data_IF_163405381668
#
_entry.id   IF_163405381668
#
_cell.length_a   1.000
_cell.length_b   1.000
_cell.length_c   1.000
_cell.angle_alpha   90.00
_cell.angle_beta   90.00
_cell.angle_gamma   90.00
#
_symmetry.space_group_name_H-M   'P 1'
#
loop_
_entity.id
_entity.type
_entity.pdbx_description
1 polymer ?
#
# COMPACT_ATOMS: atom_id res chain seq x y z
N UNK A 1 -44.73 0.74 26.40
CA UNK A 1 -43.86 1.41 26.29
C UNK A 1 -42.34 1.70 26.25
N UNK A 2 -41.91 0.82 27.41
CA UNK A 2 -40.44 1.08 27.38
C UNK A 2 -39.66 0.04 26.23
N UNK A 3 -40.44 -0.69 26.09
CA UNK A 3 -39.87 -1.58 25.04
C UNK A 3 -39.89 -0.79 23.42
N UNK A 4 -40.87 -0.30 23.20
CA UNK A 4 -40.84 0.51 21.69
C UNK A 4 -39.61 1.82 22.03
N UNK A 5 -39.47 2.21 23.32
CA UNK A 5 -38.40 2.80 22.99
C UNK A 5 -36.78 2.75 22.81
N UNK A 6 -36.82 1.47 23.69
CA UNK A 6 -35.36 0.85 23.15
C UNK A 6 -35.21 0.34 22.06
N UNK A 7 -36.28 -0.26 21.39
CA UNK A 7 -36.26 -0.79 19.87
C UNK A 7 -35.51 0.56 18.83
N UNK A 8 -36.47 2.05 19.34
CA UNK A 8 -36.18 3.01 18.33
C UNK A 8 -34.25 3.42 18.38
N UNK A 9 -34.24 3.30 19.89
CA UNK A 9 -32.88 3.62 20.33
C UNK A 9 -31.82 3.38 19.62
N UNK A 10 -32.26 1.54 19.93
CA UNK A 10 -31.31 0.82 18.82
C UNK A 10 -31.12 1.13 17.44
N UNK A 11 -32.58 1.04 16.72
CA UNK A 11 -32.64 1.52 15.32
C UNK A 11 -32.08 2.78 14.95
N UNK A 12 -31.81 3.57 15.94
CA UNK A 12 -31.37 5.51 15.98
C UNK A 12 -29.64 4.97 15.72
N UNK A 13 -29.07 4.22 16.37
CA UNK A 13 -27.79 3.69 17.00
C UNK A 13 -27.22 2.84 15.89
N UNK A 14 -27.76 1.95 14.93
CA UNK A 14 -27.90 1.44 13.55
C UNK A 14 -27.47 2.21 12.63
N UNK A 15 -28.49 3.00 12.45
CA UNK A 15 -28.58 4.16 11.53
C UNK A 15 -26.83 5.19 11.56
N UNK A 16 -26.79 5.51 12.44
CA UNK A 16 -25.59 6.17 12.80
C UNK A 16 -24.55 5.72 12.23
N UNK A 17 -24.59 4.41 12.98
CA UNK A 17 -23.01 3.48 12.94
C UNK A 17 -22.88 3.41 11.46
N UNK A 18 -24.17 2.51 10.46
CA UNK A 18 -24.05 2.67 8.93
C UNK A 18 -23.57 4.05 8.36
N UNK A 19 -23.89 5.11 8.84
CA UNK A 19 -23.73 6.34 8.19
C UNK A 19 -22.33 6.98 8.78
N UNK A 20 -22.06 6.73 9.34
CA UNK A 20 -20.35 6.85 10.45
C UNK A 20 -19.46 5.47 9.32
N UNK A 21 -19.97 4.43 9.38
CA UNK A 21 -19.17 3.80 8.27
C UNK A 21 -19.02 3.79 7.13
N UNK A 22 -20.47 4.44 6.45
CA UNK A 22 -19.95 4.92 5.05
C UNK A 22 -19.68 5.89 4.96
N UNK A 23 -19.38 6.75 5.63
CA UNK A 23 -18.86 8.25 6.15
C UNK A 23 -17.38 8.35 6.09
N UNK A 24 -16.85 7.11 7.01
CA UNK A 24 -15.03 6.75 7.25
C UNK A 24 -14.77 6.42 6.08
N UNK A 25 -15.44 6.02 4.73
CA UNK A 25 -14.45 4.87 3.61
C UNK A 25 -15.58 5.99 2.19
N UNK A 26 -14.35 7.38 2.21
CA UNK A 26 -14.94 7.63 0.39
C UNK A 26 -14.51 6.62 -0.22
N UNK A 27 -15.55 5.94 -0.62
CA UNK A 27 -15.09 4.87 -1.41
C UNK A 27 -14.55 6.18 -2.89
N UNK A 28 -13.57 6.45 -3.28
CA UNK A 28 -12.96 6.95 -4.22
C UNK A 28 -13.46 5.89 -5.40
N UNK A 29 -14.42 6.71 -6.17
CA UNK A 29 -14.99 6.04 -7.57
C UNK A 29 -14.15 6.16 -8.11
N UNK A 30 -13.05 4.94 -8.82
CA UNK A 30 -12.19 4.50 -10.04
C UNK A 30 -12.56 5.37 -10.41
N UNK A 31 -12.61 5.97 -11.64
CA UNK A 31 -13.22 6.84 -12.61
C UNK A 31 -12.67 5.09 -13.74
N UNK A 32 -13.58 5.05 -14.91
CA UNK A 32 -12.76 3.53 -15.55
C UNK A 32 -11.76 3.88 -16.13
N UNK A 33 -10.88 3.49 -16.35
CA UNK A 33 -9.17 3.32 -16.91
C UNK A 33 -9.30 4.78 -17.94
N UNK A 34 -8.92 5.46 -17.69
CA UNK A 34 -8.10 6.10 -18.52
C UNK A 34 -6.74 5.80 -19.24
N UNK A 35 -7.10 5.22 -20.44
CA UNK A 35 -5.76 5.47 -21.57
C UNK A 35 -4.35 5.82 -20.34
N UNK A 36 -3.13 4.97 -20.30
CA UNK A 36 -2.03 5.18 -19.77
C UNK A 36 -1.65 6.08 -20.67
N UNK A 37 -1.60 7.65 -20.47
CA UNK A 37 -0.90 8.18 -20.55
C UNK A 37 0.09 8.17 -19.70
N UNK A 38 0.91 7.56 -20.06
CA UNK A 38 2.42 7.76 -19.78
C UNK A 38 2.80 9.14 -19.06
N UNK A 39 2.16 9.52 -17.96
CA UNK A 39 2.46 10.53 -17.05
C UNK A 39 3.47 10.61 -16.80
N UNK A 40 4.43 11.09 -17.34
CA UNK A 40 6.31 11.19 -16.92
C UNK A 40 6.56 10.77 -15.05
N UNK A 41 6.12 9.61 -14.98
CA UNK A 41 6.84 9.04 -13.92
C UNK A 41 7.64 10.26 -12.88
N UNK A 42 7.80 10.52 -12.29
CA UNK A 42 8.66 11.55 -11.51
C UNK A 42 10.04 11.06 -11.06
N UNK A 43 10.93 11.17 -12.67
CA UNK A 43 12.48 10.40 -12.70
C UNK A 43 13.10 10.31 -11.26
N UNK A 44 13.19 9.03 -10.49
CA UNK A 44 14.24 8.73 -9.41
C UNK A 44 15.26 9.55 -9.33
N UNK A 45 15.77 10.32 -8.83
CA UNK A 45 17.25 10.62 -9.44
C UNK A 45 17.78 9.88 -8.80
N UNK A 46 18.99 9.51 -9.05
CA UNK A 46 20.23 8.22 -8.62
C UNK A 46 21.22 9.00 -7.62
N UNK A 47 20.75 8.84 -6.18
CA UNK A 47 21.57 9.32 -5.12
C UNK A 47 22.34 8.02 -4.67
N UNK A 48 23.37 7.28 -5.07
CA UNK A 48 24.17 6.19 -4.17
C UNK A 48 24.96 7.13 -2.84
N UNK A 49 24.32 5.92 -1.72
CA UNK A 49 24.56 5.94 -0.91
C UNK A 49 25.66 4.78 0.17
N UNK A 50 27.03 4.78 0.24
CA UNK A 50 27.23 3.23 0.57
C UNK A 50 27.29 2.29 -0.15
N UNK A 51 27.05 2.00 -1.82
CA UNK A 51 26.53 1.23 -2.50
C UNK A 51 25.19 0.85 -2.77
N UNK A 52 24.31 1.84 -1.73
CA UNK A 52 22.90 1.42 -2.23
C UNK A 52 22.17 2.67 -2.70
N UNK A 53 21.26 2.50 -3.82
CA UNK A 53 20.40 3.48 -4.61
C UNK A 53 19.55 3.81 -3.56
N UNK A 54 19.86 5.53 -3.03
CA UNK A 54 18.75 6.10 -2.39
C UNK A 54 18.06 7.50 -3.04
N UNK A 55 17.04 7.32 -3.38
CA UNK A 55 16.53 8.94 -4.42
C UNK A 55 16.03 9.42 -2.93
N UNK A 56 16.47 10.96 -3.50
CA UNK A 56 16.31 12.01 -2.59
C UNK A 56 14.87 12.33 -2.48
N UNK A 57 13.49 12.02 -3.91
CA UNK A 57 12.57 12.01 -3.91
C UNK A 57 11.66 11.19 -3.09
N UNK A 58 12.19 9.62 -2.65
CA UNK A 58 11.75 8.95 -1.57
C UNK A 58 11.80 9.37 -0.26
N UNK A 59 10.89 9.13 0.13
CA UNK A 59 10.39 9.33 2.37
C UNK A 59 10.61 7.61 2.59
N UNK A 60 11.55 6.91 3.24
CA UNK A 60 12.39 6.12 3.89
C UNK A 60 11.42 6.17 4.95
N UNK A 61 11.11 4.45 5.40
CA UNK A 61 10.79 4.14 6.75
C UNK A 61 11.93 3.07 7.20
N UNK A 62 11.61 2.55 8.40
CA UNK A 62 12.79 2.36 9.09
C UNK A 62 12.92 0.21 8.74
N UNK A 63 11.33 0.30 8.32
CA UNK A 63 11.34 -1.10 8.09
C UNK A 63 11.74 -1.34 6.57
N UNK A 64 12.68 -0.77 6.10
CA UNK A 64 13.32 -0.91 4.58
C UNK A 64 11.78 -1.01 3.68
N UNK A 65 11.24 0.11 3.92
CA UNK A 65 10.39 0.40 2.77
C UNK A 65 9.91 2.09 2.65
N UNK A 66 9.72 2.19 1.57
CA UNK A 66 9.57 3.77 0.87
C UNK A 66 8.22 4.06 0.09
N UNK A 67 7.91 5.38 0.59
CA UNK A 67 6.75 5.69 -0.14
C UNK A 67 7.27 7.01 -1.57
N UNK A 68 6.13 7.32 -2.30
CA UNK A 68 6.96 8.36 -3.47
C UNK A 68 5.08 8.49 -3.60
N UNK A 69 5.39 10.01 -3.47
CA UNK A 69 3.70 10.77 -3.90
C UNK A 69 3.27 11.24 -5.25
N UNK A 70 3.08 10.64 -5.99
CA UNK A 70 2.72 10.63 -7.44
C UNK A 70 1.68 11.74 -7.54
N UNK A 71 0.37 11.51 -7.24
CA UNK A 71 -0.33 12.82 -7.20
C UNK A 71 -0.90 13.36 -5.38
N UNK A 72 -1.84 13.97 -5.03
CA UNK A 72 -2.09 14.34 -3.85
C UNK A 72 -2.83 13.34 -2.98
N UNK A 73 -3.42 12.16 -3.74
CA UNK A 73 -4.07 11.25 -3.29
C UNK A 73 -3.78 10.19 -3.34
N UNK A 74 -2.33 9.98 -4.18
CA UNK A 74 -1.96 8.66 -4.65
C UNK A 74 -0.24 8.58 -4.20
N UNK A 75 -0.20 7.49 -3.27
CA UNK A 75 1.54 7.49 -3.03
C UNK A 75 1.48 6.08 -3.72
N UNK A 76 2.62 5.63 -4.03
CA UNK A 76 3.52 4.41 -4.27
C UNK A 76 4.51 3.83 -3.16
N UNK A 77 4.33 2.55 -2.84
CA UNK A 77 5.13 2.48 -2.01
C UNK A 77 6.18 1.17 -2.70
N UNK A 78 7.13 0.77 -1.66
CA UNK A 78 7.87 0.08 -2.29
C UNK A 78 9.23 -0.73 -1.05
N UNK A 79 9.75 -1.52 -1.59
CA UNK A 79 11.37 -2.21 -0.43
C UNK A 79 11.89 -1.17 -1.21
N UNK A 80 13.04 -0.82 -0.28
CA UNK A 80 14.26 0.00 -0.54
C UNK A 80 15.25 -0.90 -1.02
N UNK A 81 16.69 -0.36 -1.88
CA UNK A 81 17.37 -0.82 -2.15
C UNK A 81 18.50 -1.84 -1.27
N UNK A 82 18.27 -1.52 -0.29
CA UNK A 82 19.09 -2.47 1.12
C UNK A 82 18.68 -3.56 1.15
N UNK A 83 17.23 -3.15 1.30
CA UNK A 83 16.05 -5.00 1.44
C UNK A 83 15.99 -5.68 0.26
N UNK A 84 15.73 -5.52 -0.83
CA UNK A 84 15.92 -6.06 -1.94
C UNK A 84 17.26 -6.44 -2.58
N UNK A 85 18.64 -6.02 -2.22
CA UNK A 85 19.58 -6.59 -2.46
C UNK A 85 19.91 -7.45 -0.96
N UNK A 86 19.43 -7.35 0.05
CA UNK A 86 19.79 -8.36 1.33
C UNK A 86 18.95 -9.02 0.72
N UNK A 87 17.66 -9.42 0.33
CA UNK A 87 16.60 -10.67 0.11
C UNK A 87 16.94 -11.40 -1.68
N UNK A 88 17.92 -10.73 -2.30
CA UNK A 88 18.14 -11.31 -3.14
C UNK A 88 16.65 -11.88 -4.12
N UNK A 89 17.30 -13.19 -4.86
CA UNK A 89 16.44 -13.53 -5.39
C UNK A 89 14.73 -13.84 -4.62
N UNK A 90 14.01 -13.82 -4.93
CA UNK A 90 12.57 -13.85 -4.01
C UNK A 90 11.86 -15.10 -5.17
N UNK A 91 11.28 -15.81 -3.98
CA UNK A 91 10.29 -16.83 -4.72
C UNK A 91 9.12 -16.27 -5.12
N UNK A 92 8.38 -15.97 -4.17
CA UNK A 92 7.13 -15.62 -3.67
C UNK A 92 6.97 -14.46 -2.95
N UNK A 93 6.06 -13.44 -3.74
CA UNK A 93 5.27 -12.35 -2.79
C UNK A 93 3.79 -12.15 -2.41
N UNK A 94 3.57 -12.16 -1.79
CA UNK A 94 2.17 -11.90 -1.24
C UNK A 94 1.72 -10.39 -0.84
N UNK A 95 0.69 -10.06 -1.73
CA UNK A 95 0.24 -8.45 -1.56
C UNK A 95 -0.85 -8.28 -0.85
N UNK A 96 -1.05 -7.39 -0.40
CA UNK A 96 -2.69 -6.66 -0.02
C UNK A 96 -3.87 -7.13 -0.89
N UNK A 97 -4.59 -6.52 -0.54
CA UNK A 97 -5.93 -6.78 -1.42
C UNK A 97 -6.47 -5.46 -2.14
N UNK A 98 -6.54 -4.86 -3.20
CA UNK A 98 -7.08 -3.97 -3.51
C UNK A 98 -8.28 -3.49 -2.67
N UNK A 99 -8.56 -2.43 -1.99
CA UNK A 99 -9.42 -1.66 -1.33
C UNK A 99 -9.45 -2.20 0.25
N UNK A 100 -8.38 -3.00 0.20
CA UNK A 100 -7.63 -2.95 1.66
C UNK A 100 -7.23 -1.90 2.57
N UNK A 101 -7.94 -1.50 3.60
CA UNK A 101 -7.20 -0.33 4.49
C UNK A 101 -6.63 -0.94 5.65
N UNK A 102 -5.14 -0.05 4.86
CA UNK A 102 -3.45 -0.56 5.64
C UNK A 102 -3.49 0.66 6.83
N UNK A 103 -2.81 0.59 7.88
CA UNK A 103 -2.27 1.39 8.82
C UNK A 103 -0.78 1.28 8.61
N UNK A 104 -0.24 2.43 8.93
CA UNK A 104 1.40 2.83 9.23
C UNK A 104 1.93 1.67 10.13
N UNK A 105 2.99 1.59 9.61
CA UNK A 105 3.73 0.55 10.39
C UNK A 105 3.45 -0.79 10.60
N UNK A 106 2.04 -1.41 9.80
CA UNK A 106 1.47 -2.63 9.63
C UNK A 106 2.09 -3.78 8.26
N UNK A 107 2.04 -4.67 9.30
CA UNK A 107 2.36 -6.17 8.21
C UNK A 107 1.53 -5.85 6.92
N UNK A 108 1.99 -5.84 5.32
CA UNK A 108 0.75 -5.21 4.60
C UNK A 108 1.46 -6.47 3.68
N UNK A 109 2.50 -6.78 3.39
CA UNK A 109 3.36 -7.68 2.39
C UNK A 109 4.36 -8.38 2.82
N UNK A 110 4.42 -9.78 1.82
CA UNK A 110 5.43 -10.81 2.16
C UNK A 110 6.47 -11.15 1.47
N UNK A 111 7.08 -11.35 1.88
CA UNK A 111 8.80 -12.36 0.58
C UNK A 111 9.10 -13.41 1.23
N UNK A 112 9.28 -14.28 0.56
CA UNK A 112 9.42 -15.71 0.69
C UNK A 112 11.05 -15.92 -0.21
N UNK A 113 12.18 -16.15 0.67
CA UNK A 113 13.23 -16.65 -0.46
C UNK A 113 13.51 -18.37 0.78
N UNK A 114 14.24 -19.02 -0.03
CA UNK A 114 14.72 -20.36 0.62
C UNK A 114 13.91 -20.82 2.09
N UNK A 115 12.39 -20.64 1.58
CA UNK A 115 11.76 -21.18 3.20
C UNK A 115 11.06 -20.24 4.09
N UNK A 116 12.31 -18.80 3.80
CA UNK A 116 12.54 -17.76 5.03
C UNK A 116 11.34 -16.48 4.11
N UNK A 117 9.96 -16.41 5.50
CA UNK A 117 9.13 -15.75 5.07
C UNK A 117 9.86 -14.53 5.74
N UNK A 118 9.85 -13.11 5.05
CA UNK A 118 10.17 -11.86 5.67
C UNK A 118 8.52 -11.17 5.19
N UNK A 119 8.05 -10.09 6.68
CA UNK A 119 7.35 -9.24 6.38
C UNK A 119 7.49 -7.88 6.40
N UNK A 120 7.04 -7.27 5.11
CA UNK A 120 7.39 -6.17 5.27
C UNK A 120 6.42 -4.71 5.71
N UNK A 121 6.52 -3.54 6.05
CA UNK A 121 5.28 -2.91 6.83
C UNK A 121 5.43 -1.57 5.76
N UNK A 122 4.20 -1.46 6.22
CA UNK A 122 3.80 -0.05 5.01
C UNK A 122 4.35 1.38 6.06
N UNK A 123 5.14 2.19 4.79
CA UNK A 123 5.03 3.46 5.47
C UNK A 123 4.16 4.52 5.50
N UNK A 124 2.91 4.40 5.09
CA UNK A 124 2.01 4.94 5.54
C UNK A 124 1.30 4.63 5.72
N UNK A 125 -0.48 5.23 6.13
CA UNK A 125 -1.64 4.41 6.07
C UNK A 125 -2.27 4.88 4.80
N UNK A 126 -3.63 3.85 4.10
CA UNK A 126 -4.44 4.22 3.25
C UNK A 126 -4.94 2.91 2.82
N UNK A 127 -5.79 3.50 1.63
CA UNK A 127 -6.38 2.09 0.87
C UNK A 127 -5.27 1.57 0.09
N UNK A 128 -5.26 0.51 -0.50
CA UNK A 128 -4.61 0.08 -1.68
C UNK A 128 -5.53 0.32 -2.86
N UNK A 129 -4.94 0.99 -3.95
CA UNK A 129 -5.29 1.52 -4.77
C UNK A 129 -5.48 0.13 -6.14
N UNK A 130 -3.87 0.31 -6.26
CA UNK A 130 -3.63 -1.03 -7.05
C UNK A 130 -2.49 -1.54 -6.52
N UNK A 131 -2.11 -2.89 -7.13
CA UNK A 131 -1.32 -3.96 -6.95
C UNK A 131 -0.58 -4.03 -8.29
N UNK A 132 1.13 -4.56 -7.85
CA UNK A 132 1.72 -4.52 -8.95
C UNK A 132 1.77 -5.77 -9.63
N UNK A 133 0.87 -6.36 -10.36
CA UNK A 133 0.74 -7.81 -10.36
C UNK A 133 1.57 -8.22 -10.98
N UNK A 134 2.35 -7.55 -11.94
CA UNK A 134 3.92 -8.52 -12.83
C UNK A 134 5.05 -8.42 -11.56
N UNK A 135 4.54 -8.04 -10.34
CA UNK A 135 5.62 -8.09 -9.65
C UNK A 135 5.55 -9.86 -8.75
N UNK A 136 4.33 -10.18 -8.46
CA UNK A 136 3.92 -11.07 -8.31
C UNK A 136 3.68 -12.47 -8.94
N UNK A 137 4.01 -11.90 -10.41
CA UNK A 137 3.92 -13.43 -11.71
C UNK A 137 5.47 -13.39 -11.83
N UNK A 138 6.19 -12.79 -11.51
CA UNK A 138 7.79 -12.60 -11.96
C UNK A 138 8.46 -11.06 -10.79
N UNK A 139 8.66 -12.72 -9.68
CA UNK A 139 9.32 -11.43 -8.60
C UNK A 139 10.73 -10.92 -9.31
N UNK A 140 11.09 -11.00 -9.73
CA UNK A 140 12.81 -10.74 -10.60
C UNK A 140 12.51 -9.57 -11.41
N UNK A 141 11.11 -9.06 -11.90
CA UNK A 141 11.56 -7.70 -13.08
C UNK A 141 11.08 -6.91 -12.08
N UNK A 142 10.61 -6.70 -10.97
CA UNK A 142 10.50 -5.02 -10.58
C UNK A 142 10.48 -5.53 -8.63
N UNK A 143 11.78 -5.12 -8.41
CA UNK A 143 12.05 -5.41 -7.08
C UNK A 143 11.92 -4.08 -6.25
N UNK A 144 11.45 -2.69 -7.29
CA UNK A 144 11.56 -1.58 -6.47
C UNK A 144 10.13 -0.71 -6.54
N UNK A 145 8.72 -1.52 -6.99
CA UNK A 145 7.81 -1.11 -6.65
C UNK A 145 7.07 -2.39 -6.66
N UNK A 146 5.96 -2.11 -5.54
CA UNK A 146 4.91 -3.51 -4.93
C UNK A 146 3.87 -3.42 -4.59
N UNK A 147 3.17 -1.76 -4.92
CA UNK A 147 2.30 -1.13 -4.66
C UNK A 147 1.71 -0.01 -5.20
#
# INVERSE_FOLDING_TARGET
MTVLLVLMMFAIFLTIDHFYAKAKHPVLQVAPAMSRQAATAPRLKPSLVGGFSVPDNLRYHPGHTWALSESPNLVRIGIDDFASKLTGKVEHITLPQRGQWIRQGQKVWSIVRNGVKVDMVSPIEGSVADINEAAVNDPSLDRKSVV
#
